data_IF_180516263537
#
_entry.id   IF_180516263537
#
_cell.length_a   1.000
_cell.length_b   1.000
_cell.length_c   1.000
_cell.angle_alpha   90.00
_cell.angle_beta   90.00
_cell.angle_gamma   90.00
#
_symmetry.space_group_name_H-M   'P 1'
#
loop_
_entity.id
_entity.type
_entity.pdbx_description
1 polymer ?
#
# COMPACT_ATOMS: atom_id res chain seq x y z
N UNK A 1 21.26 -4.63 -34.12
CA UNK A 1 21.41 -3.48 -33.40
C UNK A 1 20.27 -4.66 -32.47
N UNK A 2 20.92 -4.38 -31.07
CA UNK A 2 19.98 -4.64 -30.16
C UNK A 2 18.06 -4.56 -29.62
N UNK A 3 17.74 -5.66 -29.46
CA UNK A 3 16.79 -5.19 -29.53
C UNK A 3 15.87 -4.99 -28.31
N UNK A 4 14.95 -4.27 -28.56
CA UNK A 4 13.86 -3.23 -27.29
C UNK A 4 12.46 -3.22 -27.47
N UNK A 5 11.61 -3.22 -26.67
CA UNK A 5 10.40 -3.21 -26.67
C UNK A 5 9.80 -1.93 -25.23
N UNK A 6 8.67 -1.59 -26.20
CA UNK A 6 7.66 -0.41 -25.33
C UNK A 6 6.40 -1.42 -25.17
N UNK A 7 6.33 -0.94 -23.79
CA UNK A 7 5.48 -2.18 -22.44
C UNK A 7 4.16 -0.55 -22.62
N UNK A 8 3.44 -0.39 -23.06
CA UNK A 8 2.08 0.13 -23.30
C UNK A 8 0.99 0.20 -22.19
N UNK A 9 0.05 0.80 -21.65
CA UNK A 9 -1.26 0.56 -20.67
C UNK A 9 -2.42 0.03 -21.43
N UNK A 10 -3.02 -0.45 -20.83
CA UNK A 10 -4.46 -1.10 -20.59
C UNK A 10 -5.26 -1.07 -22.17
N UNK A 11 -4.72 0.50 -21.86
CA UNK A 11 -5.96 1.49 -23.12
C UNK A 11 -5.13 1.93 -24.13
N UNK A 12 -4.13 1.30 -24.67
CA UNK A 12 -3.07 1.31 -25.46
C UNK A 12 -2.75 2.89 -25.12
N UNK A 13 -2.53 3.68 -23.97
CA UNK A 13 -1.68 4.27 -23.30
C UNK A 13 -0.49 4.41 -23.56
N UNK A 14 0.44 5.35 -24.10
CA UNK A 14 1.85 5.40 -23.77
C UNK A 14 2.39 6.82 -22.64
N UNK A 15 3.59 6.37 -22.66
CA UNK A 15 3.35 7.92 -21.49
C UNK A 15 4.47 8.98 -22.03
N UNK A 16 3.98 10.41 -22.39
CA UNK A 16 4.49 11.82 -22.95
C UNK A 16 5.54 11.55 -23.13
N UNK A 17 6.45 11.25 -21.80
CA UNK A 17 7.69 11.76 -21.94
C UNK A 17 8.41 10.48 -22.70
N UNK A 18 8.12 9.50 -22.77
CA UNK A 18 8.90 8.55 -23.22
C UNK A 18 8.56 8.69 -25.03
N UNK A 19 7.07 9.08 -25.21
CA UNK A 19 7.06 9.53 -26.69
C UNK A 19 8.03 10.89 -27.19
N UNK A 20 7.88 12.26 -26.30
CA UNK A 20 8.91 12.53 -26.48
C UNK A 20 10.33 12.69 -26.74
N UNK A 21 10.97 11.60 -25.89
CA UNK A 21 12.32 11.08 -26.18
C UNK A 21 12.63 10.14 -26.39
N UNK A 22 11.91 9.03 -27.60
CA UNK A 22 11.50 8.53 -28.43
C UNK A 22 11.39 9.64 -29.79
N UNK A 23 10.65 11.12 -29.89
CA UNK A 23 11.02 11.37 -31.08
C UNK A 23 9.46 11.83 -31.61
N UNK A 24 8.73 11.58 -31.10
CA UNK A 24 7.25 11.39 -31.70
C UNK A 24 6.58 12.42 -31.21
N UNK A 25 7.22 13.39 -29.91
CA UNK A 25 6.49 13.98 -29.73
C UNK A 25 7.31 15.33 -29.94
N UNK A 26 7.07 16.70 -29.97
CA UNK A 26 8.31 17.65 -30.46
C UNK A 26 8.73 18.54 -29.11
N UNK A 27 9.86 18.18 -28.56
CA UNK A 27 9.96 18.71 -27.43
C UNK A 27 9.27 19.96 -27.10
N UNK A 28 9.43 21.06 -27.59
CA UNK A 28 9.13 22.35 -27.52
C UNK A 28 7.61 22.20 -27.34
N UNK A 29 6.64 21.27 -27.86
CA UNK A 29 5.56 20.84 -27.76
C UNK A 29 4.79 20.41 -26.31
N UNK A 30 5.89 19.34 -25.56
CA UNK A 30 5.82 18.44 -24.61
C UNK A 30 5.83 19.43 -23.44
N UNK A 31 6.89 20.51 -23.96
CA UNK A 31 7.39 21.53 -23.00
C UNK A 31 6.04 22.50 -22.47
N UNK A 32 5.26 22.96 -23.55
CA UNK A 32 4.00 23.20 -23.26
C UNK A 32 2.57 22.93 -22.30
N UNK A 33 3.18 21.15 -22.43
CA UNK A 33 2.18 20.70 -21.62
C UNK A 33 2.35 21.18 -19.63
N UNK A 34 3.78 21.33 -19.62
CA UNK A 34 3.95 21.63 -18.11
C UNK A 34 3.49 23.25 -17.62
N UNK A 35 3.58 24.55 -18.85
CA UNK A 35 2.77 25.40 -18.76
C UNK A 35 1.28 25.68 -18.60
N UNK A 36 0.86 25.22 -19.43
CA UNK A 36 -0.72 24.77 -19.16
C UNK A 36 -1.11 24.46 -17.42
N UNK A 37 -0.61 23.93 -16.64
CA UNK A 37 -0.87 23.55 -15.41
C UNK A 37 -0.78 24.47 -14.56
N UNK A 38 0.33 25.75 -14.66
CA UNK A 38 0.24 26.60 -13.76
C UNK A 38 -0.28 27.95 -13.59
N UNK A 39 -0.77 28.09 -14.80
CA UNK A 39 -1.78 29.48 -15.18
C UNK A 39 -3.23 29.46 -14.75
N UNK A 40 -3.82 28.24 -14.05
CA UNK A 40 -5.13 28.58 -13.81
C UNK A 40 -5.95 28.33 -14.55
N UNK A 41 -5.55 28.80 -15.70
CA UNK A 41 -7.04 28.71 -17.50
C UNK A 41 -6.82 27.20 -17.51
N UNK A 42 -8.60 26.97 -17.05
CA UNK A 42 -8.82 25.71 -17.69
C UNK A 42 -8.38 25.46 -19.30
N UNK A 43 -7.32 24.95 -19.46
CA UNK A 43 -6.77 25.03 -20.59
C UNK A 43 -8.04 23.88 -21.56
N UNK A 44 -8.29 24.59 -22.88
CA UNK A 44 -9.08 23.46 -23.42
C UNK A 44 -8.60 22.33 -23.88
N UNK A 45 -9.81 21.47 -23.74
CA UNK A 45 -9.16 20.07 -23.59
C UNK A 45 -7.38 19.85 -24.26
N UNK A 46 -7.00 18.76 -24.20
CA UNK A 46 -5.57 18.42 -24.67
C UNK A 46 -6.16 17.86 -26.14
N UNK A 47 -5.75 18.61 -26.94
CA UNK A 47 -5.89 18.48 -28.42
C UNK A 47 -5.73 16.97 -28.60
N UNK A 48 -6.39 16.53 -29.57
CA UNK A 48 -6.68 15.01 -29.83
C UNK A 48 -5.26 14.16 -29.47
N UNK A 49 -5.09 13.33 -28.74
CA UNK A 49 -4.05 12.48 -28.32
C UNK A 49 -3.85 11.87 -29.29
N UNK A 50 -2.31 12.39 -29.92
CA UNK A 50 -1.64 11.91 -31.38
C UNK A 50 -1.95 10.56 -31.41
N UNK A 51 -2.85 10.17 -32.53
CA UNK A 51 -2.38 8.81 -32.48
C UNK A 51 -1.04 8.60 -33.28
N UNK A 52 -0.17 8.14 -32.87
CA UNK A 52 0.69 6.82 -33.03
C UNK A 52 0.64 5.86 -33.92
N UNK A 53 0.57 5.38 -34.89
CA UNK A 53 0.85 4.04 -35.14
C UNK A 53 1.73 2.92 -34.76
N UNK A 54 1.11 1.80 -34.59
CA UNK A 54 1.96 1.30 -34.27
C UNK A 54 3.43 0.59 -35.96
N UNK A 55 3.15 0.76 -36.86
CA UNK A 55 3.62 0.91 -37.82
C UNK A 55 4.98 1.68 -37.79
N UNK A 56 4.81 2.47 -36.79
CA UNK A 56 5.56 4.12 -37.07
C UNK A 56 6.75 3.94 -35.77
N UNK A 57 6.14 2.85 -35.01
CA UNK A 57 7.15 2.59 -33.68
C UNK A 57 7.98 1.59 -34.02
N UNK A 58 7.64 0.98 -34.83
CA UNK A 58 8.08 -0.81 -34.95
C UNK A 58 9.25 -0.32 -36.27
N UNK A 59 10.40 -1.02 -35.59
CA UNK A 59 11.49 -0.67 -36.95
C UNK A 59 12.44 0.34 -36.66
N UNK A 60 12.04 1.23 -36.18
CA UNK A 60 12.84 2.76 -35.74
C UNK A 60 14.24 2.20 -34.43
N UNK A 61 15.41 2.72 -35.04
CA UNK A 61 16.61 2.53 -34.91
C UNK A 61 17.00 4.07 -33.67
N UNK A 62 17.54 3.97 -32.31
CA UNK A 62 18.40 4.81 -31.40
C UNK A 62 19.14 4.65 -31.48
N UNK A 63 20.17 5.48 -31.09
CA UNK A 63 21.33 5.26 -30.51
C UNK A 63 21.74 5.79 -29.04
N UNK A 64 21.79 4.63 -28.41
CA UNK A 64 22.34 5.13 -26.93
C UNK A 64 23.74 4.99 -26.79
N UNK A 65 23.87 6.25 -25.98
CA UNK A 65 25.37 7.21 -25.95
C UNK A 65 25.93 6.45 -24.74
N UNK A 66 26.95 6.27 -24.82
CA UNK A 66 27.97 5.98 -23.68
C UNK A 66 28.64 7.14 -22.95
N UNK A 67 28.44 7.73 -21.63
CA UNK A 67 28.86 8.64 -21.22
C UNK A 67 29.71 9.08 -21.70
N UNK A 68 31.43 8.92 -22.13
CA UNK A 68 32.31 9.62 -22.85
C UNK A 68 32.17 9.85 -24.33
N UNK A 69 30.90 9.25 -24.70
CA UNK A 69 30.55 10.15 -26.59
C UNK A 69 29.98 11.36 -25.72
N UNK A 70 28.91 11.41 -24.87
CA UNK A 70 28.50 12.81 -24.46
C UNK A 70 28.88 13.37 -23.70
N UNK A 71 30.01 13.18 -22.68
CA UNK A 71 30.87 14.12 -21.79
C UNK A 71 32.24 13.92 -21.64
N UNK A 72 32.84 15.15 -21.92
CA UNK A 72 33.88 15.64 -22.23
C UNK A 72 34.44 16.52 -20.89
N UNK A 73 36.00 15.84 -20.64
CA UNK A 73 36.46 16.32 -19.43
C UNK A 73 37.09 17.98 -19.67
N UNK A 74 36.82 19.11 -19.33
CA UNK A 74 36.85 20.28 -18.92
C UNK A 74 38.68 20.73 -18.54
N UNK A 75 39.20 20.62 -19.06
CA UNK A 75 40.49 20.93 -19.32
C UNK A 75 40.70 22.43 -18.50
N UNK A 76 39.72 23.36 -18.40
CA UNK A 76 39.94 24.92 -18.23
C UNK A 76 39.05 24.78 -16.72
N UNK A 77 38.47 23.68 -16.56
CA UNK A 77 37.98 23.65 -14.80
C UNK A 77 38.69 24.35 -13.61
N UNK A 78 38.52 25.29 -13.25
CA UNK A 78 39.15 26.38 -11.77
C UNK A 78 39.04 27.32 -12.66
N UNK A 79 38.25 28.08 -13.58
CA UNK A 79 38.23 28.97 -14.00
C UNK A 79 37.10 29.68 -14.30
N UNK A 80 36.94 31.09 -15.03
CA UNK A 80 35.86 31.97 -14.86
C UNK A 80 34.68 31.32 -15.53
N UNK A 81 33.46 30.79 -15.60
CA UNK A 81 32.80 30.15 -16.53
C UNK A 81 32.85 28.38 -16.69
N UNK A 82 33.78 28.23 -15.81
CA UNK A 82 34.22 26.59 -15.81
C UNK A 82 34.22 25.96 -14.72
N UNK A 83 32.81 26.06 -14.25
CA UNK A 83 32.69 25.34 -13.22
C UNK A 83 32.51 23.64 -12.86
N UNK A 84 32.42 23.15 -13.93
CA UNK A 84 32.46 21.72 -13.82
C UNK A 84 33.20 21.06 -14.57
N UNK A 85 34.09 19.99 -13.67
CA UNK A 85 35.30 18.99 -14.15
C UNK A 85 34.58 18.30 -15.53
N UNK A 86 33.06 18.14 -15.88
CA UNK A 86 33.13 17.47 -16.97
C UNK A 86 31.96 18.48 -17.34
N UNK A 87 31.92 18.73 -18.67
CA UNK A 87 30.85 19.07 -19.17
C UNK A 87 30.32 18.30 -20.14
N UNK A 88 29.00 18.36 -20.34
CA UNK A 88 27.58 17.66 -21.61
C UNK A 88 27.91 18.30 -23.08
N UNK A 89 28.14 17.52 -23.81
CA UNK A 89 28.65 18.16 -25.64
C UNK A 89 27.20 17.50 -26.20
N UNK A 90 26.95 16.87 -25.91
CA UNK A 90 25.74 16.18 -26.41
C UNK A 90 24.65 17.90 -27.25
N UNK A 91 25.25 18.81 -28.04
CA UNK A 91 24.25 19.87 -27.78
C UNK A 91 23.38 19.65 -29.40
N UNK A 92 22.16 19.83 -29.85
CA UNK A 92 21.71 19.78 -30.47
C UNK A 92 21.38 21.04 -31.80
N UNK A 93 22.04 20.64 -32.77
CA UNK A 93 22.25 22.54 -33.87
C UNK A 93 21.43 22.37 -34.44
N UNK A 94 20.19 22.62 -34.03
CA UNK A 94 18.87 23.42 -34.75
C UNK A 94 17.54 22.25 -34.45
N UNK A 95 16.01 22.66 -34.67
CA UNK A 95 15.29 22.17 -34.62
C UNK A 95 14.90 20.84 -35.14
N UNK A 96 16.18 20.00 -36.59
CA UNK A 96 16.12 18.88 -36.68
C UNK A 96 17.42 18.25 -37.12
N UNK A 97 18.33 19.22 -35.94
CA UNK A 97 19.07 18.44 -35.85
C UNK A 97 19.92 17.01 -35.70
N UNK A 98 20.55 15.95 -35.97
CA UNK A 98 20.89 15.34 -35.01
C UNK A 98 21.71 15.41 -33.95
N UNK A 99 22.07 14.82 -32.98
CA UNK A 99 22.90 14.91 -31.71
C UNK A 99 24.36 15.11 -32.37
N UNK A 100 25.00 16.10 -32.91
CA UNK A 100 25.95 16.03 -33.24
C UNK A 100 27.12 15.31 -32.08
N UNK A 101 27.18 14.10 -31.98
CA UNK A 101 28.20 13.59 -30.55
C UNK A 101 29.25 13.28 -31.85
N UNK A 102 30.69 14.28 -31.45
CA UNK A 102 31.79 13.95 -31.78
C UNK A 102 32.48 12.82 -31.34
N UNK A 103 32.20 11.48 -32.45
CA UNK A 103 33.00 10.59 -31.57
C UNK A 103 32.22 9.38 -31.03
N UNK A 104 31.18 8.92 -31.63
CA UNK A 104 30.72 7.55 -32.40
C UNK A 104 31.00 6.17 -31.60
N UNK A 105 30.88 6.19 -29.89
CA UNK A 105 30.54 5.03 -29.55
C UNK A 105 29.12 5.16 -28.46
N UNK A 106 28.39 4.52 -29.26
CA UNK A 106 26.86 3.93 -28.33
C UNK A 106 26.13 2.59 -29.01
N UNK A 107 25.24 2.54 -28.48
CA UNK A 107 24.80 0.89 -28.78
C UNK A 107 23.20 1.27 -29.65
N UNK A 108 23.17 1.04 -30.62
CA UNK A 108 22.33 0.99 -31.48
C UNK A 108 21.26 -0.26 -31.16
N UNK A 109 19.94 0.55 -30.72
CA UNK A 109 18.69 -0.23 -30.20
C UNK A 109 17.53 -0.32 -31.26
N UNK A 110 16.75 -1.48 -31.75
CA UNK A 110 15.71 -1.23 -32.13
C UNK A 110 14.73 -1.38 -31.87
N UNK A 111 13.58 -1.14 -32.03
CA UNK A 111 11.99 -1.37 -31.77
C UNK A 111 11.54 -2.61 -32.36
N UNK A 112 11.39 -3.59 -31.82
CA UNK A 112 11.16 -4.49 -32.06
C UNK A 112 9.54 -5.06 -31.93
N UNK A 113 9.21 -4.98 -30.75
CA UNK A 113 7.75 -5.10 -29.93
C UNK A 113 7.16 -3.79 -29.09
N UNK A 114 5.46 -4.20 -29.47
CA UNK A 114 4.51 -3.48 -28.51
C UNK A 114 4.04 -4.14 -27.15
N UNK A 115 4.11 -4.16 -26.18
CA UNK A 115 3.80 -4.96 -25.64
C UNK A 115 2.01 -4.47 -24.47
N UNK A 116 1.36 -5.27 -24.55
CA UNK A 116 0.51 -4.74 -23.70
C UNK A 116 -0.08 -5.61 -22.93
N UNK A 117 -0.63 -5.22 -21.65
CA UNK A 117 -1.03 -6.59 -20.64
C UNK A 117 -2.19 -7.11 -21.34
N UNK A 118 -2.53 -8.23 -20.81
CA UNK A 118 -3.51 -9.10 -21.32
C UNK A 118 -4.62 -8.83 -20.79
N UNK A 119 -5.99 -8.89 -21.82
CA UNK A 119 -7.26 -8.63 -21.03
C UNK A 119 -7.47 -9.42 -20.02
N UNK A 120 -7.97 -8.43 -18.79
CA UNK A 120 -8.57 -9.18 -17.71
C UNK A 120 -7.27 -9.23 -16.96
N UNK A 121 -6.34 -9.01 -16.92
CA UNK A 121 -4.85 -8.82 -16.22
C UNK A 121 -5.18 -7.57 -15.52
N UNK A 122 -4.08 -7.03 -14.24
CA UNK A 122 -4.79 -6.15 -13.70
C UNK A 122 -2.91 -5.70 -13.19
N UNK A 123 -2.20 -6.76 -13.40
CA UNK A 123 -0.77 -6.61 -12.73
C UNK A 123 0.22 -7.78 -13.64
N UNK A 124 0.93 -7.31 -14.20
CA UNK A 124 2.18 -7.61 -15.19
C UNK A 124 3.75 -7.45 -14.19
N UNK A 125 4.59 -8.43 -15.10
CA UNK A 125 6.03 -8.16 -14.93
C UNK A 125 6.98 -7.04 -15.21
N UNK A 126 6.36 -6.27 -16.22
CA UNK A 126 7.38 -5.40 -17.05
C UNK A 126 6.55 -4.40 -16.75
N UNK A 127 7.35 -3.22 -16.20
CA UNK A 127 6.67 -1.52 -16.38
C UNK A 127 6.33 -1.08 -17.69
N UNK A 128 5.87 0.12 -17.58
CA UNK A 128 5.30 0.88 -18.16
C UNK A 128 6.48 1.68 -19.31
N UNK A 129 6.60 1.36 -20.41
CA UNK A 129 8.18 2.66 -21.04
C UNK A 129 9.39 1.24 -21.90
N UNK A 130 10.04 1.83 -21.94
CA UNK A 130 10.91 1.28 -22.79
C UNK A 130 12.05 0.00 -22.01
N UNK A 131 11.78 -1.08 -22.62
CA UNK A 131 12.01 -2.27 -21.65
C UNK A 131 13.32 -2.69 -22.84
N UNK A 132 14.60 -3.04 -22.23
CA UNK A 132 15.88 -3.60 -22.54
C UNK A 132 16.57 -5.32 -22.50
N UNK A 133 16.82 -5.65 -23.16
CA UNK A 133 17.41 -7.09 -22.67
C UNK A 133 18.43 -7.12 -21.29
N UNK A 134 18.72 -7.84 -20.73
CA UNK A 134 19.30 -7.87 -19.45
C UNK A 134 20.51 -7.94 -20.25
N UNK A 135 21.07 -8.65 -20.85
CA UNK A 135 22.74 -8.61 -21.42
C UNK A 135 23.06 -7.35 -22.02
N UNK A 136 22.02 -6.49 -22.99
CA UNK A 136 22.24 -5.06 -23.43
C UNK A 136 22.39 -4.26 -22.38
N UNK A 137 21.42 -4.09 -21.12
CA UNK A 137 21.63 -3.39 -19.99
C UNK A 137 23.15 -3.69 -19.01
N UNK A 138 23.42 -5.20 -19.17
CA UNK A 138 24.96 -5.28 -18.12
C UNK A 138 26.04 -4.59 -18.86
N UNK A 139 26.03 -4.80 -20.59
CA UNK A 139 26.99 -4.60 -21.10
C UNK A 139 27.23 -2.81 -21.23
N UNK A 140 25.97 -2.25 -21.57
CA UNK A 140 25.74 -0.56 -21.17
C UNK A 140 26.23 -0.37 -20.09
N UNK A 141 25.34 -0.86 -18.78
CA UNK A 141 26.37 -0.18 -17.36
C UNK A 141 27.79 -0.56 -16.94
N UNK A 142 28.20 -2.25 -17.97
CA UNK A 142 29.60 -2.11 -17.73
C UNK A 142 30.93 -1.15 -18.51
N UNK A 143 30.30 -0.76 -19.55
CA UNK A 143 31.11 0.27 -20.10
C UNK A 143 31.39 1.90 -19.42
N UNK A 144 29.76 2.16 -19.00
CA UNK A 144 29.62 3.06 -17.98
C UNK A 144 30.29 3.57 -17.05
N UNK A 145 30.41 2.12 -16.69
CA UNK A 145 31.52 2.38 -15.24
C UNK A 145 32.80 2.47 -15.34
N UNK A 146 33.31 1.96 -16.95
CA UNK A 146 34.48 2.71 -16.83
C UNK A 146 34.95 4.02 -17.83
N UNK A 147 33.80 4.77 -17.79
CA UNK A 147 33.52 5.98 -18.00
C UNK A 147 34.24 7.20 -17.58
N UNK A 148 35.03 7.84 -18.05
CA UNK A 148 36.42 9.13 -17.58
C UNK A 148 35.25 9.51 -16.40
N UNK A 149 34.42 10.24 -16.75
CA UNK A 149 33.48 10.93 -15.55
C UNK A 149 33.05 10.21 -14.47
N UNK A 150 32.60 8.87 -14.42
CA UNK A 150 32.31 7.32 -13.25
C UNK A 150 33.63 7.17 -12.76
N UNK A 151 34.88 6.93 -13.11
CA UNK A 151 36.37 6.65 -12.39
C UNK A 151 36.34 7.85 -11.67
N UNK A 152 36.44 9.28 -12.64
CA UNK A 152 36.76 10.44 -11.59
C UNK A 152 35.60 10.54 -10.21
N UNK A 153 34.82 10.16 -10.44
CA UNK A 153 33.45 10.80 -9.24
C UNK A 153 33.93 9.27 -8.60
N UNK A 154 34.02 8.42 -8.67
CA UNK A 154 34.84 7.28 -7.67
C UNK A 154 36.06 7.68 -6.95
N UNK A 155 36.72 7.88 -7.75
CA UNK A 155 38.79 7.81 -7.35
C UNK A 155 38.87 9.33 -6.07
N UNK A 156 38.13 11.14 -7.21
CA UNK A 156 38.52 11.66 -6.63
C UNK A 156 37.77 11.96 -5.11
N UNK A 157 38.89 12.08 -4.16
CA UNK A 157 38.42 12.75 -2.99
C UNK A 157 37.73 13.40 -3.01
N UNK A 158 36.73 14.19 -1.89
CA UNK A 158 35.99 15.49 -1.77
C UNK A 158 35.45 16.25 -3.24
N UNK A 159 34.92 15.12 -3.78
CA UNK A 159 34.20 15.44 -5.03
C UNK A 159 32.99 16.55 -4.75
N UNK A 160 32.35 16.31 -3.57
CA UNK A 160 31.01 18.00 -3.38
C UNK A 160 31.87 19.28 -2.84
N UNK A 161 32.92 19.27 -2.73
CA UNK A 161 33.68 20.15 -2.75
C UNK A 161 34.55 21.13 -3.58
N UNK A 162 34.66 20.40 -4.88
CA UNK A 162 35.35 20.55 -5.99
C UNK A 162 33.94 21.06 -6.95
N UNK A 163 33.04 20.41 -6.91
CA UNK A 163 31.87 20.99 -7.92
C UNK A 163 30.79 22.57 -7.21
N UNK A 164 32.07 22.85 -6.03
CA UNK A 164 31.60 24.04 -5.41
C UNK A 164 32.60 24.87 -5.50
N UNK A 165 34.05 24.76 -5.69
CA UNK A 165 35.07 25.34 -5.81
C UNK A 165 34.82 27.19 -5.77
N UNK A 166 34.48 27.39 -6.53
CA UNK A 166 34.12 29.24 -7.20
C UNK A 166 33.21 29.65 -6.32
N UNK A 167 32.62 29.10 -5.35
CA UNK A 167 31.80 29.56 -4.44
C UNK A 167 32.04 30.02 -2.85
N UNK A 168 32.39 31.17 -2.31
CA UNK A 168 32.36 31.86 -1.02
C UNK A 168 31.66 30.38 -0.16
N UNK A 169 32.58 30.31 0.54
CA UNK A 169 31.90 28.83 2.10
C UNK A 169 30.84 29.15 2.47
N UNK A 170 29.78 30.52 2.40
CA UNK A 170 28.39 30.88 3.19
C UNK A 170 27.49 30.66 1.85
N UNK A 171 28.39 30.80 0.46
CA UNK A 171 27.23 30.26 -0.86
C UNK A 171 27.32 29.04 -1.02
N UNK A 172 28.07 28.26 -0.56
CA UNK A 172 28.56 26.80 -1.33
C UNK A 172 26.96 26.13 -1.30
N UNK A 173 26.84 26.46 -2.87
CA UNK A 173 25.17 25.49 -2.91
C UNK A 173 25.69 24.19 -2.31
N UNK A 174 24.58 23.65 -1.75
CA UNK A 174 25.07 22.02 -1.21
C UNK A 174 23.78 21.51 -3.12
N UNK A 175 25.40 21.03 -3.97
CA UNK A 175 24.66 20.20 -4.88
C UNK A 175 25.80 18.71 -4.92
N UNK A 176 26.11 18.03 -5.21
CA UNK A 176 26.79 17.08 -5.58
C UNK A 176 27.37 16.96 -6.87
N UNK A 177 26.46 16.56 -8.02
CA UNK A 177 26.74 16.56 -9.63
C UNK A 177 25.97 16.99 -10.56
N UNK A 178 26.65 17.66 -11.80
CA UNK A 178 25.49 18.00 -12.58
C UNK A 178 25.68 16.98 -13.97
N UNK A 179 24.45 16.71 -14.15
CA UNK A 179 24.19 15.36 -15.10
C UNK A 179 23.37 15.27 -16.43
N UNK A 180 23.39 16.11 -17.05
CA UNK A 180 22.56 16.21 -18.63
C UNK A 180 21.31 17.33 -18.36
N UNK A 181 21.01 17.67 -19.49
CA UNK A 181 20.13 19.01 -19.91
C UNK A 181 18.93 17.56 -19.54
N UNK A 182 18.57 16.61 -20.00
CA UNK A 182 17.86 15.80 -20.31
C UNK A 182 17.03 15.47 -18.88
N UNK A 183 17.73 14.74 -18.18
CA UNK A 183 16.92 14.67 -16.60
C UNK A 183 16.25 16.37 -16.15
N UNK A 184 16.20 17.35 -16.76
CA UNK A 184 16.00 18.26 -16.32
C UNK A 184 14.71 18.47 -17.07
N UNK A 185 13.94 18.16 -17.83
CA UNK A 185 12.72 18.09 -18.16
C UNK A 185 11.98 18.00 -17.63
N UNK A 186 11.76 16.99 -16.25
CA UNK A 186 11.04 17.09 -14.96
C UNK A 186 11.26 18.14 -13.94
N UNK A 187 12.58 18.79 -13.91
CA UNK A 187 13.01 19.75 -12.83
C UNK A 187 13.26 21.42 -13.15
N UNK A 188 12.66 21.75 -14.54
CA UNK A 188 12.93 23.47 -14.80
C UNK A 188 11.84 23.70 -14.63
N UNK A 189 10.67 22.79 -13.57
CA UNK A 189 9.73 22.99 -13.08
C UNK A 189 9.75 23.70 -11.44
N UNK A 190 10.88 24.54 -10.77
CA UNK A 190 10.92 24.76 -9.64
C UNK A 190 10.36 26.55 -9.96
N UNK A 191 9.23 26.65 -10.10
CA UNK A 191 8.99 27.97 -10.42
C UNK A 191 9.55 29.04 -9.67
N UNK A 192 10.01 29.99 -10.15
CA UNK A 192 10.85 31.28 -9.78
C UNK A 192 10.15 32.00 -8.27
N UNK A 193 8.82 31.57 -8.25
CA UNK A 193 7.80 32.23 -7.21
C UNK A 193 7.85 31.17 -5.89
N UNK A 194 8.43 30.14 -5.89
CA UNK A 194 9.25 29.20 -4.96
C UNK A 194 10.38 29.81 -4.18
N UNK A 195 11.80 30.24 -4.96
CA UNK A 195 12.36 30.65 -4.81
C UNK A 195 12.77 31.63 -3.90
N UNK A 196 11.63 32.40 -3.89
CA UNK A 196 11.64 33.33 -3.05
C UNK A 196 10.90 33.28 -1.57
N UNK A 197 10.31 31.94 -1.30
CA UNK A 197 10.26 31.33 0.31
C UNK A 197 11.63 30.67 0.97
N UNK A 198 12.58 30.67 0.18
CA UNK A 198 13.77 30.30 0.57
C UNK A 198 14.63 31.23 0.86
N UNK A 199 14.99 32.46 0.01
CA UNK A 199 15.46 33.39 0.02
C UNK A 199 15.00 35.05 0.09
N UNK A 200 14.11 34.94 1.76
CA UNK A 200 13.65 36.34 1.39
C UNK A 200 14.67 37.79 1.29
N UNK A 201 14.36 38.92 0.40
CA UNK A 201 14.65 39.84 0.13
C UNK A 201 15.52 39.93 -0.84
N UNK A 202 15.61 38.44 -2.25
CA UNK A 202 16.55 38.72 -3.41
C UNK A 202 15.75 38.64 -4.60
N UNK A 203 16.08 39.42 -5.89
CA UNK A 203 14.99 39.20 -6.91
C UNK A 203 15.25 37.73 -7.63
N UNK A 204 13.89 37.14 -7.79
CA UNK A 204 13.93 36.33 -8.14
C UNK A 204 14.56 35.88 -9.52
N UNK A 205 14.67 36.73 -10.60
CA UNK A 205 15.17 36.76 -11.80
C UNK A 205 16.53 36.69 -11.70
N UNK A 206 17.11 37.47 -10.76
CA UNK A 206 18.40 37.57 -10.58
C UNK A 206 19.35 36.43 -9.54
N UNK A 207 18.31 36.29 -8.74
CA UNK A 207 18.83 34.45 -7.73
C UNK A 207 18.41 33.39 -8.94
N UNK A 208 17.99 33.45 -10.06
CA UNK A 208 17.45 32.37 -10.38
C UNK A 208 18.86 32.38 -12.11
N UNK A 209 19.51 33.90 -12.53
CA UNK A 209 20.42 34.09 -12.75
C UNK A 209 21.41 33.72 -12.14
N UNK A 210 22.06 33.97 -10.86
CA UNK A 210 23.20 33.29 -10.30
C UNK A 210 23.58 32.41 -9.95
N UNK A 211 21.96 31.62 -9.77
CA UNK A 211 22.11 30.20 -9.44
C UNK A 211 22.48 29.29 -10.43
N UNK A 212 21.88 29.59 -11.63
CA UNK A 212 21.77 29.12 -12.95
C UNK A 212 20.53 27.68 -12.64
N UNK A 213 19.78 28.08 -12.47
CA UNK A 213 18.56 27.04 -12.07
C UNK A 213 18.87 26.49 -10.72
N UNK A 214 17.64 26.14 -9.94
CA UNK A 214 17.97 25.03 -8.14
C UNK A 214 18.05 24.08 -8.26
N UNK A 215 19.48 23.97 -8.21
CA UNK A 215 20.07 22.27 -8.22
C UNK A 215 19.84 21.34 -6.87
N UNK A 216 19.44 20.20 -7.27
CA UNK A 216 18.95 19.10 -6.18
C UNK A 216 20.51 18.48 -5.98
N UNK A 217 20.32 18.48 -4.58
CA UNK A 217 21.58 17.46 -3.67
C UNK A 217 21.18 16.03 -4.50
N UNK A 218 21.82 15.29 -5.01
CA UNK A 218 21.97 13.79 -5.42
C UNK A 218 23.03 13.23 -4.66
N UNK A 219 23.01 12.77 -4.06
CA UNK A 219 23.93 11.55 -3.69
C UNK A 219 24.95 11.16 -4.50
N UNK A 220 26.29 10.94 -4.47
CA UNK A 220 27.38 10.19 -5.32
C UNK A 220 26.59 9.23 -5.54
N UNK A 221 25.68 8.59 -4.78
CA UNK A 221 25.22 6.87 -5.43
C UNK A 221 24.33 7.09 -6.64
N UNK A 222 23.17 8.15 -6.18
CA UNK A 222 22.51 8.85 -7.52
C UNK A 222 23.13 9.44 -8.26
N UNK A 223 23.64 9.61 -8.26
CA UNK A 223 24.83 10.60 -9.56
C UNK A 223 25.17 9.70 -10.57
N UNK A 224 25.51 8.53 -10.35
CA UNK A 224 26.35 7.25 -10.84
C UNK A 224 25.04 5.99 -11.13
N UNK A 225 24.42 6.71 -10.54
CA UNK A 225 22.59 5.52 -11.34
C UNK A 225 22.24 6.37 -12.43
N UNK A 226 21.84 7.73 -12.26
CA UNK A 226 21.76 8.75 -13.45
C UNK A 226 22.92 8.21 -14.53
N UNK A 227 23.96 8.55 -14.46
CA UNK A 227 25.23 7.97 -15.60
C UNK A 227 24.97 6.69 -15.97
N UNK A 228 24.15 5.95 -15.67
CA UNK A 228 23.79 4.43 -16.03
C UNK A 228 24.84 3.47 -16.15
N UNK A 229 25.42 3.75 -14.49
CA UNK A 229 26.76 2.88 -14.05
C UNK A 229 26.79 2.18 -12.88
N UNK A 230 25.67 2.27 -12.14
CA UNK A 230 25.47 1.74 -10.92
C UNK A 230 24.47 0.08 -11.52
N UNK A 231 25.27 -0.98 -10.85
CA UNK A 231 24.25 -2.18 -10.75
C UNK A 231 23.86 -2.41 -9.42
N UNK A 232 23.77 -1.83 -8.54
CA UNK A 232 22.80 -1.93 -7.04
C UNK A 232 21.42 -2.14 -7.71
N UNK A 233 21.02 -3.66 -7.22
CA UNK A 233 19.88 -4.25 -7.08
C UNK A 233 19.17 -2.74 -5.94
N UNK A 234 18.07 -2.37 -6.85
CA UNK A 234 16.87 -1.57 -5.56
C UNK A 234 15.95 -2.33 -4.74
N UNK A 235 15.44 -2.82 -5.80
CA UNK A 235 14.44 -3.84 -5.64
C UNK A 235 14.54 -4.75 -6.10
N UNK A 236 13.72 -5.46 -5.67
CA UNK A 236 13.28 -7.16 -5.47
C UNK A 236 11.83 -7.55 -5.58
N UNK A 237 11.37 -7.92 -6.90
CA UNK A 237 9.86 -8.00 -6.45
C UNK A 237 9.57 -9.78 -6.39
N UNK A 238 8.81 -10.23 -5.40
CA UNK A 238 8.56 -11.43 -5.29
C UNK A 238 7.41 -11.76 -5.36
N UNK A 239 7.13 -13.06 -6.12
CA UNK A 239 5.69 -12.74 -6.54
C UNK A 239 5.47 -14.70 -6.36
N UNK A 240 4.94 -14.98 -4.97
CA UNK A 240 4.68 -16.39 -3.96
C UNK A 240 3.45 -17.21 -5.05
N UNK A 241 3.06 -18.39 -5.64
CA UNK A 241 2.88 -18.93 -6.12
C UNK A 241 1.00 -19.08 -5.01
N UNK A 242 1.41 -19.09 -3.91
CA UNK A 242 -0.06 -19.58 -2.69
C UNK A 242 0.80 -18.30 -1.95
N UNK A 243 -0.37 -18.77 -0.57
CA UNK A 243 -0.25 -18.41 1.10
C UNK A 243 0.76 -18.67 1.50
N UNK A 244 0.76 -20.18 1.29
CA UNK A 244 1.73 -20.96 1.60
C UNK A 244 3.00 -20.36 1.68
N UNK A 245 3.55 -21.04 0.49
CA UNK A 245 4.98 -19.94 -0.05
C UNK A 245 5.01 -19.07 0.55
N UNK A 246 3.90 -17.71 0.55
CA UNK A 246 4.04 -16.35 0.92
C UNK A 246 4.34 -16.19 2.20
N UNK A 247 4.06 -17.42 3.08
CA UNK A 247 4.08 -17.77 4.61
C UNK A 247 5.47 -17.53 4.63
N UNK A 248 5.95 -18.82 4.19
CA UNK A 248 7.62 -19.35 4.29
C UNK A 248 8.85 -18.05 3.45
N UNK A 249 8.26 -17.15 2.54
CA UNK A 249 9.03 -16.15 2.04
C UNK A 249 9.32 -15.17 3.06
N UNK A 250 8.23 -14.76 3.99
CA UNK A 250 8.12 -13.75 5.05
C UNK A 250 8.92 -13.93 6.14
N UNK A 251 8.54 -15.58 6.37
CA UNK A 251 9.45 -16.06 8.09
C UNK A 251 10.86 -16.47 7.57
N UNK A 252 11.09 -16.44 6.47
CA UNK A 252 12.67 -16.63 5.95
C UNK A 252 13.33 -15.14 6.47
N UNK A 253 12.52 -14.34 5.29
CA UNK A 253 13.06 -12.63 5.85
C UNK A 253 12.97 -12.09 6.97
N UNK A 254 11.88 -12.26 8.06
CA UNK A 254 12.29 -12.04 9.40
C UNK A 254 13.02 -12.95 10.23
N UNK A 255 13.48 -14.01 9.95
CA UNK A 255 14.60 -14.90 10.49
C UNK A 255 15.85 -14.26 10.24
N UNK A 256 15.95 -13.76 9.33
CA UNK A 256 17.37 -13.50 8.33
C UNK A 256 17.29 -11.58 9.55
N UNK A 257 16.37 -11.00 9.16
CA UNK A 257 16.05 -9.92 9.83
C UNK A 257 16.82 -9.72 11.46
N UNK A 258 16.27 -11.19 11.68
CA UNK A 258 16.23 -10.88 13.40
C UNK A 258 17.71 -11.56 13.73
N UNK A 259 18.37 -12.19 12.84
CA UNK A 259 19.62 -12.71 12.85
C UNK A 259 21.05 -11.76 12.55
N UNK A 260 20.67 -10.50 11.88
CA UNK A 260 21.58 -9.56 11.16
C UNK A 260 21.43 -8.27 11.67
N UNK A 261 22.35 -7.74 11.87
CA UNK A 261 22.38 -6.34 12.37
C UNK A 261 21.84 -4.92 11.07
N UNK A 262 21.96 -4.45 11.48
CA UNK A 262 20.79 -3.04 11.29
C UNK A 262 21.38 -2.49 10.04
N UNK A 263 22.40 -2.41 9.64
CA UNK A 263 22.98 -2.64 8.15
C UNK A 263 22.87 -3.49 6.93
N UNK A 264 22.31 -4.58 7.45
CA UNK A 264 22.70 -6.10 7.11
C UNK A 264 20.72 -6.57 6.27
N UNK A 265 19.48 -5.56 7.58
CA UNK A 265 18.14 -6.27 7.65
C UNK A 265 17.80 -5.80 6.05
N UNK A 266 16.86 -6.65 5.46
CA UNK A 266 16.11 -6.32 4.38
C UNK A 266 14.78 -5.60 4.62
N UNK A 267 14.45 -4.59 4.29
CA UNK A 267 13.35 -3.89 4.31
C UNK A 267 12.21 -4.37 3.34
N UNK A 268 10.86 -5.08 3.70
CA UNK A 268 10.10 -5.68 2.42
C UNK A 268 8.70 -5.11 2.89
N UNK A 269 8.30 -5.54 1.90
CA UNK A 269 6.57 -4.79 1.90
C UNK A 269 5.44 -6.17 1.46
N UNK A 270 4.89 -6.67 2.45
CA UNK A 270 3.73 -7.24 1.77
C UNK A 270 2.24 -6.73 1.71
N UNK A 271 1.86 -6.37 0.11
CA UNK A 271 0.75 -5.79 -0.32
C UNK A 271 0.00 -6.60 0.10
N UNK A 272 -0.38 -7.68 -0.25
CA UNK A 272 -1.85 -8.64 -0.15
C UNK A 272 -2.12 -8.82 1.45
N UNK A 273 -0.79 -9.12 2.19
CA UNK A 273 -1.22 -9.09 3.47
C UNK A 273 -1.85 -7.46 4.48
N UNK A 274 -1.19 -6.68 3.98
CA UNK A 274 -1.90 -5.63 4.47
C UNK A 274 -2.99 -5.36 4.08
N UNK A 275 -3.63 -5.56 2.60
CA UNK A 275 -4.65 -5.06 2.14
C UNK A 275 -5.65 -6.09 3.00
N UNK A 276 -5.52 -7.65 3.15
CA UNK A 276 -5.86 -8.52 3.61
C UNK A 276 -5.96 -8.39 5.71
N UNK A 277 -4.87 -7.46 5.66
CA UNK A 277 -5.20 -7.23 7.53
C UNK A 277 -6.42 -5.84 7.86
N UNK A 278 -6.41 -4.99 6.47
CA UNK A 278 -7.48 -3.93 6.79
C UNK A 278 -8.83 -4.33 6.62
N UNK A 279 -9.03 -5.64 5.75
CA UNK A 279 -9.91 -6.23 5.44
C UNK A 279 -10.52 -6.91 6.64
N UNK A 280 -9.21 -7.79 7.09
CA UNK A 280 -9.71 -8.38 8.75
C UNK A 280 -9.93 -7.35 10.11
N UNK A 281 -9.68 -5.96 10.11
CA UNK A 281 -9.72 -5.08 11.10
C UNK A 281 -10.73 -4.60 10.71
N UNK A 282 -11.65 -4.53 9.97
CA UNK A 282 -13.28 -4.04 9.62
C UNK A 282 -13.61 -4.95 10.09
N UNK A 283 -14.06 -6.31 9.54
CA UNK A 283 -14.60 -6.99 10.12
C UNK A 283 -14.69 -7.24 11.37
N UNK A 284 -13.62 -7.22 12.28
CA UNK A 284 -13.56 -7.39 13.63
C UNK A 284 -14.03 -6.54 14.07
N UNK A 285 -13.66 -4.91 13.74
CA UNK A 285 -14.98 -3.82 14.53
C UNK A 285 -16.06 -4.34 14.19
N UNK A 286 -16.71 -4.49 13.05
CA UNK A 286 -18.06 -4.92 13.08
C UNK A 286 -18.55 -5.83 13.74
N UNK A 287 -17.70 -7.09 14.37
CA UNK A 287 -18.19 -7.82 15.25
C UNK A 287 -18.36 -7.80 16.54
N UNK A 288 -17.12 -6.60 16.78
CA UNK A 288 -17.32 -6.23 18.23
C UNK A 288 -18.27 -5.17 18.56
N UNK A 289 -18.54 -4.86 17.42
CA UNK A 289 -20.26 -4.13 17.48
C UNK A 289 -21.27 -5.02 17.79
N UNK A 290 -21.42 -5.84 16.85
CA UNK A 290 -22.21 -7.00 16.92
C UNK A 290 -22.48 -7.43 18.36
N UNK A 291 -21.42 -7.69 19.15
CA UNK A 291 -21.06 -8.78 20.05
C UNK A 291 -21.07 -7.86 21.45
N UNK A 292 -21.09 -6.16 21.12
CA UNK A 292 -21.39 -5.41 22.34
C UNK A 292 -23.58 -5.30 22.24
N UNK A 293 -24.11 -5.31 20.97
CA UNK A 293 -25.50 -5.62 20.99
C UNK A 293 -26.03 -6.89 21.35
N UNK A 294 -25.33 -7.69 21.69
CA UNK A 294 -25.41 -8.80 21.37
C UNK A 294 -25.73 -9.41 23.50
N UNK A 295 -24.50 -8.84 23.92
CA UNK A 295 -24.27 -8.88 25.09
C UNK A 295 -25.46 -7.50 26.20
N UNK A 296 -25.53 -6.27 25.54
CA UNK A 296 -26.62 -5.99 25.87
C UNK A 296 -27.98 -6.40 25.73
N UNK A 297 -28.28 -7.15 24.69
CA UNK A 297 -29.91 -7.47 24.64
C UNK A 297 -29.72 -9.11 25.64
N UNK A 298 -28.03 -10.08 25.75
CA UNK A 298 -28.48 -10.93 27.02
C UNK A 298 -28.49 -10.49 28.30
N UNK A 299 -28.21 -8.82 28.49
CA UNK A 299 -28.53 -8.47 29.92
C UNK A 299 -29.77 -8.18 29.81
N UNK A 300 -30.41 -7.56 29.33
CA UNK A 300 -31.95 -7.12 28.83
C UNK A 300 -32.53 -8.14 29.18
N UNK A 301 -32.54 -9.57 28.69
CA UNK A 301 -33.30 -10.99 28.33
C UNK A 301 -33.14 -11.42 29.52
N UNK A 302 -31.93 -11.21 30.68
CA UNK A 302 -31.67 -12.13 31.54
C UNK A 302 -32.73 -11.86 32.82
N UNK A 303 -32.55 -10.13 32.93
CA UNK A 303 -33.32 -9.04 33.57
C UNK A 303 -34.96 -9.21 33.76
N UNK A 304 -35.60 -10.04 32.18
CA UNK A 304 -36.72 -10.25 32.16
C UNK A 304 -37.48 -11.38 32.59
N UNK A 305 -36.48 -12.65 32.45
CA UNK A 305 -36.18 -13.96 32.77
C UNK A 305 -36.48 -13.44 34.47
N UNK A 306 -35.34 -12.89 35.08
CA UNK A 306 -35.96 -12.95 36.60
C UNK A 306 -37.07 -12.28 37.06
N UNK A 307 -37.95 -11.37 36.15
CA UNK A 307 -38.73 -10.24 36.32
C UNK A 307 -40.29 -11.96 35.68
N UNK A 308 -39.85 -12.47 35.74
CA UNK A 308 -41.20 -12.83 34.67
C UNK A 308 -41.33 -14.40 36.31
N UNK A 309 -39.75 -14.97 36.38
CA UNK A 309 -39.69 -15.96 37.79
C UNK A 309 -40.12 -15.49 38.77
N UNK A 310 -39.93 -14.15 39.09
CA UNK A 310 -40.50 -13.69 40.14
C UNK A 310 -41.99 -13.70 40.39
N UNK A 311 -42.46 -12.99 39.28
CA UNK A 311 -44.27 -12.65 39.28
C UNK A 311 -44.50 -14.23 39.56
N UNK A 312 -44.16 -15.65 38.73
CA UNK A 312 -44.82 -16.64 39.13
C UNK A 312 -44.23 -17.31 40.44
N UNK A 313 -43.70 -17.13 41.30
CA UNK A 313 -43.15 -17.23 42.44
C UNK A 313 -44.30 -16.93 43.41
N UNK A 314 -44.72 -15.29 43.33
CA UNK A 314 -46.07 -14.63 43.40
C UNK A 314 -46.92 -15.18 43.64
N UNK A 315 -47.76 -15.15 42.29
CA UNK A 315 -49.02 -16.00 41.63
C UNK A 315 -48.61 -17.33 42.51
N UNK A 316 -48.27 -18.01 42.73
CA UNK A 316 -47.75 -19.12 43.19
C UNK A 316 -47.68 -19.14 44.50
N UNK A 317 -48.21 -18.08 45.14
CA UNK A 317 -47.42 -17.82 46.78
C UNK A 317 -48.12 -19.02 47.70
N UNK A 318 -49.60 -19.36 47.85
CA UNK A 318 -50.31 -20.07 48.42
C UNK A 318 -49.81 -21.57 47.35
N UNK A 319 -49.49 -22.65 46.71
CA UNK A 319 -48.90 -23.61 46.69
C UNK A 319 -47.71 -23.61 47.69
N UNK A 320 -46.93 -22.44 47.81
CA UNK A 320 -45.41 -22.85 48.81
C UNK A 320 -46.03 -22.51 50.19
N UNK A 321 -46.84 -21.80 50.34
CA UNK A 321 -47.34 -21.97 51.67
C UNK A 321 -48.06 -23.76 52.15
N UNK A 322 -48.83 -23.96 51.61
CA UNK A 322 -49.36 -25.57 51.47
C UNK A 322 -48.19 -26.62 51.17
N UNK A 323 -46.98 -26.48 50.56
CA UNK A 323 -45.32 -26.93 50.74
C UNK A 323 -44.73 -27.17 52.14
N UNK A 324 -45.13 -25.76 52.48
CA UNK A 324 -44.10 -25.78 53.64
C UNK A 324 -44.88 -25.78 55.03
N UNK A 325 -46.17 -25.63 54.87
CA UNK A 325 -46.71 -26.54 55.92
C UNK A 325 -46.74 -27.53 55.98
N UNK A 326 -46.76 -28.57 54.90
CA UNK A 326 -46.64 -29.99 54.75
C UNK A 326 -45.03 -30.21 54.97
N UNK A 327 -44.29 -29.62 55.60
CA UNK A 327 -42.89 -29.70 55.90
C UNK A 327 -41.28 -29.57 55.13
N UNK A 328 -41.98 -28.85 54.26
CA UNK A 328 -40.63 -28.72 53.03
C UNK A 328 -39.98 -27.95 53.61
N UNK A 329 -38.46 -28.02 53.41
CA UNK A 329 -37.22 -26.75 54.11
C UNK A 329 -37.44 -25.80 52.86
N UNK A 330 -36.89 -24.55 53.62
CA UNK A 330 -36.56 -23.41 52.50
C UNK A 330 -35.49 -23.82 50.99
N UNK A 331 -34.42 -24.23 51.51
CA UNK A 331 -34.31 -25.62 50.20
C UNK A 331 -34.60 -26.30 49.44
N UNK A 332 -35.45 -26.93 49.79
CA UNK A 332 -36.58 -27.51 48.69
C UNK A 332 -37.04 -26.38 48.07
N UNK A 333 -37.82 -25.67 48.60
CA UNK A 333 -38.48 -24.72 47.52
C UNK A 333 -37.62 -23.70 46.40
N UNK A 334 -35.89 -23.67 47.18
CA UNK A 334 -35.26 -22.70 46.07
C UNK A 334 -34.63 -24.07 45.36
N UNK A 335 -34.95 -25.12 45.56
CA UNK A 335 -34.15 -26.12 44.28
C UNK A 335 -34.81 -26.14 43.18
N UNK A 336 -36.50 -26.57 44.20
CA UNK A 336 -37.71 -26.50 42.86
C UNK A 336 -37.48 -25.38 41.96
N UNK A 337 -37.40 -23.86 42.64
CA UNK A 337 -37.81 -23.09 41.29
C UNK A 337 -36.44 -23.18 40.57
N UNK A 338 -34.88 -23.25 41.06
CA UNK A 338 -33.83 -23.53 40.52
C UNK A 338 -33.89 -24.48 38.98
N UNK A 339 -34.49 -25.65 39.49
CA UNK A 339 -34.51 -26.81 38.46
C UNK A 339 -35.21 -26.27 37.30
N UNK A 340 -36.60 -25.50 37.92
CA UNK A 340 -37.60 -24.97 36.53
C UNK A 340 -36.64 -23.96 36.00
N UNK A 341 -35.91 -23.50 36.41
CA UNK A 341 -35.11 -22.05 35.89
C UNK A 341 -33.56 -22.83 34.55
N UNK A 342 -33.33 -23.33 35.40
CA UNK A 342 -32.14 -24.85 34.69
C UNK A 342 -32.49 -26.02 33.47
N UNK A 343 -34.21 -25.95 33.67
CA UNK A 343 -35.13 -26.57 32.25
C UNK A 343 -35.03 -25.26 31.70
N UNK A 344 -35.51 -24.57 31.63
CA UNK A 344 -36.21 -23.21 31.09
C UNK A 344 -34.82 -23.04 30.11
N UNK A 345 -33.69 -22.57 30.43
CA UNK A 345 -32.26 -22.41 29.89
C UNK A 345 -31.93 -23.65 29.36
N UNK A 346 -31.90 -24.94 29.81
CA UNK A 346 -31.88 -25.86 28.64
C UNK A 346 -32.43 -25.99 27.44
N UNK A 347 -33.47 -26.01 27.79
CA UNK A 347 -34.37 -25.98 26.44
C UNK A 347 -34.52 -24.93 25.36
N UNK A 348 -34.68 -23.60 26.38
CA UNK A 348 -34.25 -22.17 25.61
C UNK A 348 -32.64 -22.09 24.99
N UNK A 349 -31.84 -22.61 25.21
CA UNK A 349 -30.15 -23.10 24.65
C UNK A 349 -30.50 -24.51 23.90
N UNK A 350 -30.66 -25.51 23.78
CA UNK A 350 -30.73 -26.56 22.61
C UNK A 350 -31.93 -26.02 21.59
N UNK A 351 -33.51 -25.48 21.90
CA UNK A 351 -34.19 -24.54 20.69
C UNK A 351 -33.10 -23.41 19.82
N UNK A 352 -32.76 -22.20 20.70
CA UNK A 352 -31.75 -21.52 19.82
C UNK A 352 -30.68 -21.95 18.96
N UNK A 353 -29.91 -23.24 19.71
CA UNK A 353 -28.61 -23.94 18.77
C UNK A 353 -29.88 -24.18 17.57
N UNK A 354 -30.74 -25.15 17.80
CA UNK A 354 -31.48 -25.77 16.76
C UNK A 354 -31.97 -24.83 15.37
N UNK A 355 -32.72 -23.83 16.04
CA UNK A 355 -32.89 -22.66 14.98
C UNK A 355 -31.48 -21.78 14.60
N UNK A 356 -30.38 -21.64 15.04
CA UNK A 356 -29.17 -21.39 14.49
C UNK A 356 -28.94 -22.27 13.21
N UNK A 357 -28.91 -23.44 13.62
CA UNK A 357 -28.53 -24.73 11.93
C UNK A 357 -29.08 -24.73 11.59
N UNK A 358 -30.53 -24.68 11.37
CA UNK A 358 -31.63 -24.35 10.62
C UNK A 358 -31.60 -23.03 9.45
N UNK A 359 -31.57 -21.96 10.20
CA UNK A 359 -31.12 -20.71 9.60
C UNK A 359 -29.90 -21.19 8.76
N UNK A 360 -28.51 -21.56 9.11
CA UNK A 360 -27.64 -21.64 8.42
C UNK A 360 -27.53 -22.23 7.05
N UNK A 361 -28.83 -23.01 6.99
CA UNK A 361 -29.04 -23.30 5.71
C UNK A 361 -29.15 -22.17 4.24
N UNK A 362 -30.68 -21.63 4.46
CA UNK A 362 -30.56 -20.73 3.36
C UNK A 362 -30.17 -19.36 3.66
N UNK A 363 -29.35 -19.34 4.75
CA UNK A 363 -27.80 -18.32 4.63
C UNK A 363 -26.88 -18.74 3.37
N UNK A 364 -26.29 -20.48 4.25
CA UNK A 364 -25.49 -20.95 2.68
C UNK A 364 -26.02 -20.25 1.13
N UNK A 365 -27.03 -20.68 1.24
CA UNK A 365 -27.52 -21.00 -0.08
C UNK A 365 -27.45 -19.58 -0.66
N UNK A 366 -27.85 -18.59 0.54
CA UNK A 366 -27.79 -17.23 -0.35
C UNK A 366 -25.97 -16.85 -0.57
N UNK A 367 -24.81 -16.76 0.22
CA UNK A 367 -23.69 -17.04 0.44
C UNK A 367 -23.20 -17.33 -0.75
N UNK A 368 -23.44 -18.79 -1.24
CA UNK A 368 -23.31 -19.67 -2.22
C UNK A 368 -23.25 -19.47 -3.77
N UNK A 369 -24.18 -18.16 -3.65
CA UNK A 369 -25.15 -17.16 -4.98
C UNK A 369 -24.04 -16.28 -5.05
N UNK A 370 -23.97 -15.50 -4.32
CA UNK A 370 -23.02 -14.24 -4.01
C UNK A 370 -21.60 -14.34 -4.32
N UNK A 371 -21.26 -15.15 -3.33
CA UNK A 371 -19.27 -15.78 -3.33
C UNK A 371 -19.04 -16.39 -3.91
N UNK A 372 -19.78 -17.50 -4.54
CA UNK A 372 -19.46 -19.06 -5.06
C UNK A 372 -18.80 -19.85 -3.41
N UNK A 373 -18.32 -19.43 -2.51
CA UNK A 373 -17.85 -20.16 -1.29
C UNK A 373 -19.03 -20.92 -0.80
N UNK A 374 -18.72 -22.30 -0.98
CA UNK A 374 -19.92 -22.90 0.17
C UNK A 374 -19.41 -23.03 1.54
N UNK A 375 -20.69 -22.89 2.48
CA UNK A 375 -20.21 -23.61 4.34
C UNK A 375 -19.42 -22.30 4.74
N UNK A 376 -19.49 -20.90 4.37
CA UNK A 376 -19.07 -19.66 5.27
C UNK A 376 -20.17 -19.20 6.79
N UNK A 377 -21.25 -19.81 6.39
CA UNK A 377 -21.96 -19.57 8.15
C UNK A 377 -22.00 -21.12 8.18
N UNK A 378 -20.78 -21.65 8.84
CA UNK A 378 -20.61 -22.86 9.78
C UNK A 378 -21.04 -22.46 11.37
N UNK A 379 -21.04 -23.22 12.15
CA UNK A 379 -21.64 -22.91 13.39
C UNK A 379 -20.57 -24.61 13.84
N UNK A 380 -19.58 -24.91 14.51
CA UNK A 380 -18.94 -25.76 15.11
C UNK A 380 -19.80 -26.47 16.17
N UNK A 381 -19.53 -27.59 16.28
CA UNK A 381 -20.20 -28.51 16.97
C UNK A 381 -19.82 -27.94 18.77
N UNK A 382 -18.60 -27.70 18.86
CA UNK A 382 -18.32 -27.51 20.43
C UNK A 382 -18.91 -26.01 20.49
N UNK A 383 -18.75 -24.57 19.69
CA UNK A 383 -19.34 -23.62 19.83
C UNK A 383 -20.82 -23.83 20.64
N UNK A 384 -21.44 -24.69 19.89
CA UNK A 384 -23.02 -24.90 20.28
C UNK A 384 -23.05 -25.34 21.43
N UNK A 385 -22.29 -26.36 21.90
CA UNK A 385 -22.25 -26.42 23.36
C UNK A 385 -22.17 -25.42 24.28
N UNK A 386 -21.12 -24.26 24.28
CA UNK A 386 -20.45 -23.50 24.90
C UNK A 386 -21.77 -22.53 24.99
N UNK A 387 -22.59 -22.34 23.63
CA UNK A 387 -24.12 -21.70 24.06
C UNK A 387 -24.98 -22.25 25.03
N UNK A 388 -25.18 -23.08 24.49
CA UNK A 388 -26.20 -23.80 25.84
C UNK A 388 -26.08 -23.98 27.41
N UNK A 389 -24.44 -24.24 27.57
CA UNK A 389 -24.07 -23.70 28.68
C UNK A 389 -23.85 -22.37 29.24
N UNK A 390 -24.02 -21.60 28.55
CA UNK A 390 -24.03 -20.15 28.24
C UNK A 390 -25.41 -19.78 29.11
N UNK A 391 -26.50 -20.26 28.02
CA UNK A 391 -28.15 -19.62 28.00
C UNK A 391 -28.58 -20.33 29.54
N UNK A 392 -27.70 -21.66 30.25
CA UNK A 392 -28.28 -22.79 31.21
C UNK A 392 -28.15 -21.68 32.29
N UNK A 393 -26.48 -21.56 32.73
CA UNK A 393 -26.11 -20.23 33.35
C UNK A 393 -26.60 -18.59 33.78
N UNK A 394 -27.08 -18.43 32.69
CA UNK A 394 -27.39 -17.01 32.24
C UNK A 394 -29.10 -16.81 33.29
N UNK A 395 -30.10 -18.28 32.75
CA UNK A 395 -30.73 -18.11 33.24
C UNK A 395 -30.89 -18.76 34.83
N UNK A 396 -29.86 -19.41 35.07
CA UNK A 396 -29.89 -19.88 36.59
C UNK A 396 -29.46 -18.63 37.24
N UNK A 397 -28.67 -17.47 36.90
CA UNK A 397 -28.27 -16.34 37.64
C UNK A 397 -29.18 -15.64 37.80
N UNK A 398 -30.31 -15.11 36.75
CA UNK A 398 -31.69 -14.60 36.75
C UNK A 398 -32.47 -15.09 37.86
N UNK A 399 -32.34 -16.31 37.86
CA UNK A 399 -33.74 -17.05 38.92
C UNK A 399 -32.90 -17.21 40.51
N UNK A 400 -31.60 -17.12 40.76
CA UNK A 400 -31.42 -17.10 42.13
C UNK A 400 -32.14 -16.12 42.74
N UNK A 401 -32.22 -15.11 42.46
CA UNK A 401 -33.13 -14.00 43.50
C UNK A 401 -34.33 -14.28 43.70
N UNK A 402 -35.37 -14.38 42.46
CA UNK A 402 -36.71 -15.02 43.11
C UNK A 402 -36.87 -16.05 43.74
N UNK A 403 -36.05 -16.76 43.13
CA UNK A 403 -36.08 -18.58 44.08
C UNK A 403 -35.73 -18.26 45.91
N UNK A 404 -34.78 -17.34 45.93
CA UNK A 404 -34.26 -16.59 47.22
C UNK A 404 -35.89 -16.16 48.01
N UNK A 405 -36.40 -15.14 47.33
CA UNK A 405 -37.19 -14.11 48.21
C UNK A 405 -38.66 -15.91 48.44
N UNK A 406 -39.18 -16.99 47.16
CA UNK A 406 -39.80 -17.72 47.01
C UNK A 406 -39.43 -18.71 48.82
N UNK A 407 -38.41 -18.88 48.61
CA UNK A 407 -38.06 -19.53 50.15
C UNK A 407 -38.27 -19.43 51.13
N UNK A 408 -38.31 -17.70 51.33
CA UNK A 408 -38.15 -17.00 52.68
C UNK A 408 -39.81 -16.42 52.94
N UNK A 409 -40.74 -16.51 51.93
CA UNK A 409 -42.13 -16.70 52.34
C UNK A 409 -42.47 -17.01 53.30
N UNK A 410 -43.48 -16.33 54.50
CA UNK A 410 -43.94 -17.36 55.97
C UNK A 410 -45.27 -18.12 55.36
N UNK A 411 -45.29 -18.95 55.70
CA UNK A 411 -46.34 -20.22 55.57
C UNK A 411 -47.60 -19.68 55.69
N UNK A 412 -47.75 -18.87 57.17
CA UNK A 412 -49.02 -18.24 58.18
C UNK A 412 -49.23 -17.47 57.21
N UNK A 413 -48.47 -16.38 56.46
CA UNK A 413 -49.13 -15.17 56.15
C UNK A 413 -49.54 -16.05 54.39
N UNK A 414 -48.60 -16.64 53.89
CA UNK A 414 -49.33 -17.04 52.51
C UNK A 414 -50.73 -17.88 52.37
N UNK A 415 -50.94 -18.47 53.26
CA UNK A 415 -52.43 -19.40 53.57
C UNK A 415 -53.30 -18.24 54.15
N UNK A 416 -53.26 -17.01 54.59
CA UNK A 416 -54.54 -16.05 55.06
C UNK A 416 -54.53 -15.01 53.65
N UNK A 417 -53.87 -15.07 52.75
CA UNK A 417 -53.84 -14.26 51.68
C UNK A 417 -55.21 -14.55 50.66
N UNK A 418 -56.04 -13.75 50.79
CA UNK A 418 -57.57 -13.65 50.00
C UNK A 418 -56.91 -14.61 48.09
#
# INVERSE_FOLDING_TARGET
ADEAVIVIGKDNTAIDLLMAQLGFIEETKFMTYFDKNDSGENGGDPEESKLISYEDLLGKTYTMYYNDAVYEKDEQYGTSGHAYPYRYVGERTGENADLEVTGGSGVKIKLTGVLRLKQDLDYGCLQKGLNLTEDLVEKFIGANRQSAIVKWINEESNVKDKINAFLPADQKIKTDIYLSPAEHLNKYYVAPSNLANYFPGFDPSALAALTGGAYLNVSVDNAIKALSANDKVTTISFYPLDFDAKAKVISYLDAWNNAHEQGQKVTYTDTVGTMMSMVQTMLDAVTYVLVAFTAISLVVSSVMIGIITYVSVVERTKEIGVLRSLGARKKDIRHLFNAETFLIGLFAGVFGVAVTYLLSVPINLLLKHFTGIASLAALPFWQGLVMIAVSVTLTLISGLIPASSAAKKDPVIALRTE
#
